data_IF_259210191114
#
_entry.id   IF_259210191114
#
_cell.length_a   1.000
_cell.length_b   1.000
_cell.length_c   1.000
_cell.angle_alpha   90.00
_cell.angle_beta   90.00
_cell.angle_gamma   90.00
#
_symmetry.space_group_name_H-M   'P 1'
#
loop_
_entity.id
_entity.type
_entity.pdbx_description
1 polymer ?
#
# COMPACT_ATOMS: atom_id res chain seq x y z
N UNK A 1 -51.20 51.83 5.25
CA UNK A 1 -50.60 50.95 5.45
C UNK A 1 -49.12 50.77 4.48
N UNK A 2 -48.38 51.23 4.15
CA UNK A 2 -47.29 51.54 3.36
C UNK A 2 -45.73 50.65 4.01
N UNK A 3 -45.71 50.95 5.42
CA UNK A 3 -44.67 50.53 6.34
C UNK A 3 -44.44 49.14 5.89
N UNK A 4 -45.21 47.96 5.92
CA UNK A 4 -44.82 46.58 5.69
C UNK A 4 -44.00 46.01 4.65
N UNK A 5 -43.98 46.50 3.66
CA UNK A 5 -42.93 46.96 2.45
C UNK A 5 -41.44 46.54 2.83
N UNK A 6 -41.31 48.25 3.34
CA UNK A 6 -39.31 48.07 4.03
C UNK A 6 -39.45 46.85 4.84
N UNK A 7 -40.09 47.17 5.89
CA UNK A 7 -39.91 45.60 6.92
C UNK A 7 -39.45 44.42 6.21
N UNK A 8 -40.69 44.53 5.14
CA UNK A 8 -40.54 42.67 4.79
C UNK A 8 -39.24 42.60 3.88
N UNK A 9 -38.82 43.96 3.24
CA UNK A 9 -37.53 43.48 2.35
C UNK A 9 -36.43 43.50 3.27
N UNK A 10 -36.11 44.33 4.37
CA UNK A 10 -35.14 43.65 5.63
C UNK A 10 -34.91 42.32 6.11
N UNK A 11 -36.14 41.99 6.20
CA UNK A 11 -36.07 40.66 6.81
C UNK A 11 -35.67 39.99 6.03
N UNK A 12 -36.22 40.00 4.37
CA UNK A 12 -35.62 39.03 3.22
C UNK A 12 -34.10 39.28 3.29
N UNK A 13 -33.85 40.35 3.51
CA UNK A 13 -32.18 40.61 3.20
C UNK A 13 -31.60 39.83 4.30
N UNK A 14 -32.14 40.04 5.78
CA UNK A 14 -31.33 39.15 6.43
C UNK A 14 -31.36 37.56 6.66
N UNK A 15 -32.58 36.88 5.98
CA UNK A 15 -32.78 35.61 5.46
C UNK A 15 -31.50 35.30 4.49
N UNK A 16 -31.56 36.07 3.54
CA UNK A 16 -30.25 35.47 2.49
C UNK A 16 -29.03 35.76 3.02
N UNK A 17 -28.35 37.11 3.74
CA UNK A 17 -27.52 37.15 4.21
C UNK A 17 -26.76 36.24 5.26
N UNK A 18 -28.27 35.50 6.09
CA UNK A 18 -27.74 34.55 7.17
C UNK A 18 -27.71 33.45 6.27
N UNK A 19 -28.00 32.94 5.11
CA UNK A 19 -27.93 31.87 4.55
C UNK A 19 -26.54 31.64 3.06
N UNK A 20 -25.93 33.00 3.06
CA UNK A 20 -24.24 32.67 3.06
C UNK A 20 -23.67 32.68 3.94
N UNK A 21 -23.81 32.61 5.24
CA UNK A 21 -23.06 32.49 6.07
C UNK A 21 -22.57 31.03 6.63
N UNK A 22 -24.06 30.27 6.04
CA UNK A 22 -24.13 28.65 6.39
C UNK A 22 -23.36 27.93 5.67
N UNK A 23 -23.45 28.63 4.13
CA UNK A 23 -22.62 27.97 2.68
C UNK A 23 -21.36 27.81 3.15
N UNK A 24 -20.66 28.31 4.23
CA UNK A 24 -18.69 28.11 4.31
C UNK A 24 -18.62 27.00 4.84
N UNK A 25 -18.87 26.24 4.95
CA UNK A 25 -18.59 24.73 5.85
C UNK A 25 -19.51 23.56 5.58
N UNK A 26 -19.66 23.53 4.33
CA UNK A 26 -20.16 22.14 4.35
C UNK A 26 -18.85 21.22 3.99
N UNK A 27 -18.06 20.82 4.55
CA UNK A 27 -16.79 20.08 3.84
C UNK A 27 -17.37 18.73 3.95
N UNK A 28 -17.62 18.47 2.61
CA UNK A 28 -18.52 17.01 2.04
C UNK A 28 -17.91 16.11 2.69
N UNK A 29 -18.36 15.12 3.14
CA UNK A 29 -17.55 13.78 3.65
C UNK A 29 -17.13 13.03 2.66
N UNK A 30 -16.72 13.37 1.69
CA UNK A 30 -16.14 12.96 0.46
C UNK A 30 -14.85 12.89 0.70
N UNK A 31 -14.33 13.79 1.84
CA UNK A 31 -12.82 13.89 2.31
C UNK A 31 -12.08 12.67 2.66
N UNK A 32 -12.94 11.66 2.91
CA UNK A 32 -12.30 10.94 3.83
C UNK A 32 -12.70 9.36 3.08
N UNK A 33 -12.96 9.74 2.33
CA UNK A 33 -13.51 8.20 1.20
C UNK A 33 -13.27 7.54 -0.06
N UNK A 34 -12.02 7.72 -0.03
CA UNK A 34 -11.58 6.03 -0.05
C UNK A 34 -10.35 5.60 0.02
N UNK A 35 -10.23 4.37 1.17
CA UNK A 35 -9.23 3.85 1.45
C UNK A 35 -9.11 2.87 0.39
N UNK A 36 -7.98 3.20 -0.25
CA UNK A 36 -7.94 2.64 -2.04
C UNK A 36 -7.19 0.79 -1.55
N UNK A 37 -8.41 0.26 -1.30
CA UNK A 37 -8.12 -1.36 -1.50
C UNK A 37 -7.10 -1.72 -2.28
N UNK A 38 -5.81 -1.92 -2.45
CA UNK A 38 -4.83 -2.72 -3.42
C UNK A 38 -5.67 -4.06 -3.34
N UNK A 39 -6.55 -4.21 -4.76
CA UNK A 39 -7.03 -5.23 -5.06
C UNK A 39 -6.04 -5.89 -5.08
N UNK A 40 -5.87 -6.96 -4.01
CA UNK A 40 -4.77 -8.41 -3.95
C UNK A 40 -5.58 -9.42 -4.64
N UNK A 41 -5.27 -9.43 -5.93
CA UNK A 41 -5.62 -10.41 -6.72
C UNK A 41 -5.00 -11.95 -6.34
N UNK A 42 -5.45 -13.28 -5.96
CA UNK A 42 -4.58 -14.66 -5.97
C UNK A 42 -4.26 -14.94 -7.20
N UNK A 43 -3.23 -15.33 -7.54
CA UNK A 43 -2.57 -16.05 -8.46
C UNK A 43 -3.00 -17.58 -8.78
N UNK A 44 -3.51 -17.65 -9.71
CA UNK A 44 -3.78 -18.93 -10.64
C UNK A 44 -2.49 -19.72 -10.70
N UNK A 45 -2.42 -21.70 -10.48
CA UNK A 45 -1.65 -21.90 -10.96
C UNK A 45 -0.64 -21.24 -12.15
N UNK A 46 0.48 -21.81 -12.58
CA UNK A 46 1.58 -21.27 -13.74
C UNK A 46 1.27 -19.72 -13.48
N UNK A 47 0.32 -18.73 -13.20
CA UNK A 47 0.31 -17.48 -13.52
C UNK A 47 1.69 -16.77 -12.55
N UNK A 48 2.24 -15.98 -13.20
CA UNK A 48 3.60 -14.94 -12.89
C UNK A 48 3.43 -13.35 -13.03
N UNK A 49 3.88 -12.52 -12.35
CA UNK A 49 3.89 -11.21 -12.53
C UNK A 49 5.55 -10.95 -12.20
N UNK A 50 5.93 -9.73 -13.62
CA UNK A 50 5.32 -9.90 -14.83
C UNK A 50 5.27 -10.82 -15.50
N UNK A 51 4.43 -10.89 -16.62
CA UNK A 51 4.31 -12.92 -18.23
C UNK A 51 5.47 -12.29 -18.40
N UNK A 52 6.76 -12.36 -18.17
CA UNK A 52 8.53 -12.20 -18.56
C UNK A 52 9.36 -13.12 -17.75
N UNK A 53 9.79 -14.00 -18.96
CA UNK A 53 10.84 -14.89 -18.55
C UNK A 53 11.51 -14.23 -17.20
N UNK A 54 11.44 -15.27 -16.10
CA UNK A 54 12.33 -14.66 -14.54
C UNK A 54 14.05 -14.09 -14.94
N UNK A 55 14.46 -14.69 -15.51
CA UNK A 55 16.02 -13.92 -16.29
C UNK A 55 16.20 -12.89 -17.35
N UNK A 56 15.04 -12.66 -17.67
CA UNK A 56 14.92 -11.24 -18.24
C UNK A 56 14.95 -10.14 -17.87
N UNK A 57 15.46 -9.04 -18.08
CA UNK A 57 15.54 -7.87 -18.00
C UNK A 57 14.22 -6.67 -17.06
N UNK A 58 13.63 -7.44 -18.44
CA UNK A 58 11.92 -7.08 -17.66
C UNK A 58 11.18 -7.62 -16.26
N UNK A 59 11.97 -8.92 -15.82
CA UNK A 59 11.67 -9.85 -14.94
C UNK A 59 13.05 -9.14 -13.56
N UNK A 60 13.85 -10.34 -13.22
CA UNK A 60 14.55 -10.38 -12.32
C UNK A 60 16.29 -9.90 -12.73
N UNK A 61 15.81 -9.92 -14.49
CA UNK A 61 17.66 -10.07 -14.80
C UNK A 61 18.23 -10.94 -14.67
N UNK A 62 19.47 -11.27 -15.41
CA UNK A 62 20.30 -12.28 -15.88
C UNK A 62 20.92 -12.54 -14.69
N UNK A 63 21.17 -14.19 -14.36
CA UNK A 63 21.88 -14.26 -13.26
C UNK A 63 23.65 -14.07 -13.67
N UNK A 64 24.13 -13.81 -12.69
CA UNK A 64 25.46 -13.02 -12.85
C UNK A 64 26.31 -15.15 -12.34
N UNK A 65 27.93 -15.13 -13.01
CA UNK A 65 28.26 -15.99 -12.45
C UNK A 65 28.40 -16.17 -10.92
N UNK A 66 28.48 -14.76 -10.33
CA UNK A 66 28.92 -14.72 -8.55
C UNK A 66 27.57 -15.67 -7.58
N UNK A 67 25.88 -15.20 -8.76
CA UNK A 67 25.03 -15.88 -8.37
C UNK A 67 24.44 -17.48 -7.39
N UNK A 68 26.19 -18.11 -8.66
CA UNK A 68 26.45 -19.67 -8.25
C UNK A 68 26.68 -20.10 -6.83
N UNK A 69 26.81 -18.99 -6.15
CA UNK A 69 27.59 -18.88 -4.53
C UNK A 69 27.22 -20.28 -3.82
N UNK A 70 28.06 -21.30 -3.71
CA UNK A 70 27.41 -22.47 -3.14
C UNK A 70 27.91 -22.71 -1.30
N UNK A 71 28.50 -21.86 -1.24
CA UNK A 71 28.76 -21.60 0.11
C UNK A 71 27.98 -20.13 0.53
N UNK A 72 27.14 -20.70 1.82
CA UNK A 72 26.78 -20.14 2.85
C UNK A 72 27.27 -19.97 4.00
N UNK A 73 27.38 -19.03 4.82
CA UNK A 73 27.31 -17.90 4.59
C UNK A 73 28.21 -16.93 3.47
N UNK A 74 27.66 -16.19 3.46
CA UNK A 74 28.79 -15.17 2.08
C UNK A 74 29.04 -13.98 2.29
N UNK A 75 29.75 -12.84 1.78
CA UNK A 75 29.48 -11.28 2.34
C UNK A 75 28.54 -10.63 1.47
N UNK A 76 27.77 -10.81 0.45
CA UNK A 76 27.02 -10.93 0.39
C UNK A 76 25.28 -10.88 0.78
N UNK A 77 25.17 -11.59 1.62
CA UNK A 77 24.25 -12.30 1.98
C UNK A 77 24.00 -11.71 3.83
N UNK A 78 22.77 -11.93 4.07
CA UNK A 78 22.60 -10.56 5.21
C UNK A 78 21.56 -12.37 6.04
N UNK A 79 22.12 -12.27 7.05
CA UNK A 79 21.10 -13.24 8.12
C UNK A 79 20.05 -12.47 8.52
N UNK A 80 18.30 -13.51 8.37
CA UNK A 80 17.07 -12.63 8.77
C UNK A 80 16.57 -13.65 9.84
N UNK A 81 16.94 -12.58 10.85
CA UNK A 81 16.04 -12.54 12.56
C UNK A 81 14.97 -11.96 12.34
N UNK A 82 13.76 -12.44 11.72
CA UNK A 82 12.28 -11.79 11.99
C UNK A 82 11.46 -13.04 12.71
N UNK A 83 10.91 -12.36 13.75
CA UNK A 83 10.27 -13.81 14.76
C UNK A 83 8.96 -14.12 14.09
N UNK A 84 8.35 -13.17 13.34
CA UNK A 84 7.49 -13.70 12.29
C UNK A 84 7.30 -14.23 10.98
N UNK A 85 8.19 -14.68 10.86
CA UNK A 85 9.13 -15.82 9.83
C UNK A 85 9.28 -16.86 9.86
N UNK A 86 8.63 -17.56 9.99
CA UNK A 86 8.76 -19.43 9.98
C UNK A 86 10.16 -19.63 8.83
N UNK A 87 11.36 -20.39 9.09
CA UNK A 87 12.17 -20.42 8.15
C UNK A 87 11.84 -22.28 8.08
N UNK A 88 11.72 -23.02 7.20
CA UNK A 88 12.43 -24.97 6.72
C UNK A 88 13.61 -24.86 7.61
N UNK A 89 14.73 -24.01 7.27
CA UNK A 89 16.25 -24.36 7.87
C UNK A 89 16.71 -22.98 8.25
N UNK A 90 18.34 -23.08 8.95
CA UNK A 90 19.13 -22.18 8.85
C UNK A 90 19.71 -21.42 7.94
N UNK A 91 19.70 -22.59 6.90
CA UNK A 91 20.43 -21.70 5.40
C UNK A 91 19.35 -20.63 4.70
N UNK A 92 17.88 -21.13 4.76
CA UNK A 92 17.00 -20.18 4.44
C UNK A 92 16.81 -19.11 4.81
N UNK A 93 17.46 -18.84 5.74
CA UNK A 93 17.76 -17.37 6.42
C UNK A 93 18.34 -16.63 6.11
N UNK A 94 19.66 -17.14 5.20
CA UNK A 94 20.48 -16.00 4.45
C UNK A 94 19.97 -15.74 3.31
N UNK A 95 19.74 -14.33 2.98
CA UNK A 95 19.21 -13.49 1.51
C UNK A 95 20.01 -12.21 1.31
N UNK A 96 19.73 -11.86 -0.27
CA UNK A 96 20.74 -10.76 0.11
C UNK A 96 20.02 -9.48 0.64
N UNK A 97 21.00 -8.38 0.64
CA UNK A 97 20.01 -6.84 1.80
C UNK A 97 19.09 -6.37 1.11
N UNK A 98 18.85 -6.61 -0.51
CA UNK A 98 17.92 -6.24 -1.38
C UNK A 98 16.08 -7.19 -1.29
N UNK A 99 16.45 -8.21 -1.14
CA UNK A 99 15.64 -9.21 -0.76
C UNK A 99 14.64 -9.35 0.53
N UNK A 100 15.79 -8.80 1.61
CA UNK A 100 15.58 -8.91 3.23
C UNK A 100 14.66 -7.47 3.60
N UNK A 101 14.95 -5.95 2.20
CA UNK A 101 14.09 -5.19 2.14
C UNK A 101 12.42 -5.54 1.65
N UNK A 102 12.53 -5.80 0.95
CA UNK A 102 10.87 -6.20 0.43
C UNK A 102 10.07 -7.06 1.44
N UNK A 103 11.07 -7.66 2.40
CA UNK A 103 9.95 -9.08 3.46
C UNK A 103 10.12 -7.82 4.55
N UNK A 104 10.83 -7.27 4.52
CA UNK A 104 9.97 -6.29 5.90
C UNK A 104 9.06 -4.69 5.46
N UNK A 105 9.46 -4.25 4.49
CA UNK A 105 8.35 -3.40 3.62
C UNK A 105 7.13 -4.13 3.42
N UNK A 106 6.84 -5.96 3.42
CA UNK A 106 5.83 -6.44 3.41
C UNK A 106 5.23 -6.30 4.92
N UNK A 107 6.01 -6.22 5.63
CA UNK A 107 5.13 -6.76 7.28
C UNK A 107 5.09 -5.26 7.75
N UNK A 108 4.97 -4.18 7.72
CA UNK A 108 4.42 -2.90 8.04
C UNK A 108 3.08 -2.90 7.61
N UNK A 109 2.52 -3.64 6.60
CA UNK A 109 1.58 -3.63 6.25
C UNK A 109 0.44 -4.77 7.15
N UNK A 110 1.01 -5.25 7.74
CA UNK A 110 0.35 -5.88 8.41
C UNK A 110 -1.06 -7.38 8.36
N UNK A 111 -0.01 -8.13 8.28
CA UNK A 111 -0.75 -9.61 8.57
C UNK A 111 0.39 -10.86 8.36
N UNK A 112 0.50 -12.22 9.10
CA UNK A 112 1.85 -12.75 8.89
C UNK A 112 0.64 -13.70 7.87
N UNK A 113 1.37 -14.17 6.65
CA UNK A 113 0.95 -15.32 5.92
C UNK A 113 1.82 -16.44 6.26
N UNK A 114 1.73 -17.75 7.02
CA UNK A 114 2.21 -18.66 6.74
C UNK A 114 2.54 -19.04 5.07
N UNK A 115 3.61 -19.07 4.90
CA UNK A 115 4.24 -19.55 3.84
C UNK A 115 4.15 -21.20 3.68
N UNK A 116 2.85 -21.61 3.92
CA UNK A 116 3.25 -23.40 3.42
C UNK A 116 2.90 -23.73 2.20
N UNK A 117 4.27 -24.44 2.08
CA UNK A 117 4.12 -26.20 1.72
C UNK A 117 3.85 -26.48 0.71
N UNK A 118 3.90 -26.64 -0.36
CA UNK A 118 3.18 -26.86 -1.72
C UNK A 118 3.93 -27.85 -2.09
#
# INVERSE_FOLDING_TARGET
MAMLTPVLRIIIALICASMHLVNGCIKSSMHYRSQSRTNSRVFIPDEYLPMQKERSLDGSGPLEPQDYQLTIPSPKLVRVDNVNIQFENEEARWMTKYIWKIYIERDEGGRPRNVGRV
#
